data_IF_677310378774
#
_entry.id   IF_677310378774
#
_cell.length_a   1.000
_cell.length_b   1.000
_cell.length_c   1.000
_cell.angle_alpha   90.00
_cell.angle_beta   90.00
_cell.angle_gamma   90.00
#
_symmetry.space_group_name_H-M   'P 1'
#
loop_
_entity.id
_entity.type
_entity.pdbx_description
1 polymer ?
#
# COMPACT_ATOMS: atom_id res chain seq x y z
N UNK A 1 -22.11 20.33 11.18
CA UNK A 1 -20.54 20.98 10.59
C UNK A 1 -20.24 19.65 9.63
N UNK A 2 -20.71 18.50 9.96
CA UNK A 2 -20.05 17.44 8.48
C UNK A 2 -21.17 16.40 7.63
N UNK A 3 -22.55 17.16 7.71
CA UNK A 3 -23.22 16.63 6.58
C UNK A 3 -23.10 16.31 5.64
N UNK A 4 -22.56 17.95 4.81
CA UNK A 4 -22.68 18.06 3.62
C UNK A 4 -21.64 16.64 2.94
N UNK A 5 -20.52 16.61 3.74
CA UNK A 5 -18.99 15.96 3.29
C UNK A 5 -19.72 14.82 3.33
N UNK A 6 -20.57 14.04 4.62
CA UNK A 6 -21.10 12.81 4.96
C UNK A 6 -22.11 12.23 4.17
N UNK A 7 -22.64 13.75 3.40
CA UNK A 7 -24.00 12.52 2.57
C UNK A 7 -22.91 12.64 1.03
N UNK A 8 -22.04 13.20 0.72
CA UNK A 8 -21.06 12.79 -0.55
C UNK A 8 -20.68 11.40 -0.03
N UNK A 9 -20.43 11.21 0.48
CA UNK A 9 -19.67 9.49 0.79
C UNK A 9 -20.23 8.68 -0.41
N UNK A 10 -18.98 7.80 -1.02
CA UNK A 10 -19.63 7.01 -2.27
C UNK A 10 -19.64 7.96 -3.46
N UNK A 11 -19.96 9.37 -3.67
CA UNK A 11 -19.37 10.11 -4.81
C UNK A 11 -18.93 10.02 -5.49
N UNK A 12 -18.24 10.25 -6.55
CA UNK A 12 -16.97 10.92 -7.38
C UNK A 12 -16.95 12.10 -6.87
N UNK A 13 -15.54 13.10 -6.74
CA UNK A 13 -15.19 14.38 -6.89
C UNK A 13 -14.45 14.29 -8.02
N UNK A 14 -14.00 15.76 -7.87
CA UNK A 14 -13.33 16.31 -8.87
C UNK A 14 -12.18 16.87 -8.25
N UNK A 15 -11.15 16.68 -8.60
CA UNK A 15 -10.21 18.47 -8.24
C UNK A 15 -10.47 19.87 -8.34
N UNK A 16 -10.88 20.38 -7.63
CA UNK A 16 -11.34 22.01 -6.71
C UNK A 16 -12.43 21.59 -6.46
N UNK A 17 -12.86 20.88 -5.98
CA UNK A 17 -14.45 20.92 -5.19
C UNK A 17 -13.64 21.33 -3.77
N UNK A 18 -14.54 21.65 -3.27
CA UNK A 18 -14.47 22.51 -2.09
C UNK A 18 -15.09 22.19 -1.33
N UNK A 19 -15.13 21.97 0.38
CA UNK A 19 -16.02 21.48 1.00
C UNK A 19 -15.94 22.70 2.33
N UNK A 20 -16.18 24.03 2.80
CA UNK A 20 -16.67 24.64 4.19
C UNK A 20 -17.05 24.05 5.12
N UNK A 21 -15.91 24.04 6.48
CA UNK A 21 -16.60 23.47 7.63
C UNK A 21 -17.42 24.61 7.87
N UNK A 22 -18.76 24.50 7.81
CA UNK A 22 -19.28 25.32 8.88
C UNK A 22 -19.05 25.74 9.86
N UNK A 23 -17.88 26.71 10.17
CA UNK A 23 -18.41 26.99 12.16
C UNK A 23 -19.63 27.95 12.01
N UNK A 24 -20.60 27.80 12.44
CA UNK A 24 -21.28 28.86 12.63
C UNK A 24 -20.81 30.06 13.19
N UNK A 25 -20.66 31.35 12.52
CA UNK A 25 -19.90 32.40 13.18
C UNK A 25 -21.06 32.60 14.42
N UNK A 26 -21.21 31.85 15.19
CA UNK A 26 -21.81 32.22 16.72
C UNK A 26 -20.90 31.67 17.48
N UNK A 27 -19.87 33.02 17.84
CA UNK A 27 -18.70 33.30 19.59
C UNK A 27 -19.75 33.16 19.89
N UNK A 28 -20.81 32.18 20.86
CA UNK A 28 -21.36 32.50 22.04
C UNK A 28 -20.29 31.76 23.02
N UNK A 29 -20.02 32.79 23.66
CA UNK A 29 -18.95 32.72 25.36
C UNK A 29 -19.52 32.05 26.10
N UNK A 30 -19.87 30.56 25.90
CA UNK A 30 -20.09 29.76 27.03
C UNK A 30 -20.39 28.26 26.25
N UNK A 31 -19.20 27.41 26.73
CA UNK A 31 -18.73 25.73 26.31
C UNK A 31 -17.84 25.94 25.52
N UNK A 32 -16.74 25.56 25.80
CA UNK A 32 -15.77 24.59 25.46
C UNK A 32 -16.19 23.43 24.23
N UNK A 33 -16.60 23.80 23.47
CA UNK A 33 -17.19 22.71 22.26
C UNK A 33 -15.58 22.39 21.50
N UNK A 34 -14.84 21.32 21.83
CA UNK A 34 -13.87 20.81 21.36
C UNK A 34 -14.37 20.40 19.51
N UNK A 35 -13.46 21.19 19.11
CA UNK A 35 -13.64 20.75 17.58
C UNK A 35 -13.71 19.50 17.17
N UNK A 36 -14.53 18.96 16.96
CA UNK A 36 -14.07 17.69 16.28
C UNK A 36 -13.25 17.93 14.75
N UNK A 37 -11.88 17.21 15.57
CA UNK A 37 -10.92 17.47 14.08
C UNK A 37 -11.15 16.19 13.19
N UNK A 38 -11.14 16.77 12.20
CA UNK A 38 -11.31 15.81 10.84
C UNK A 38 -9.74 15.27 10.16
N UNK A 39 -9.73 14.29 10.38
CA UNK A 39 -8.15 13.73 9.67
C UNK A 39 -8.39 13.32 8.37
N UNK A 40 -8.05 14.40 7.39
CA UNK A 40 -7.95 14.56 6.30
C UNK A 40 -6.90 13.64 5.62
N UNK A 41 -7.19 12.61 5.02
CA UNK A 41 -6.55 11.08 4.47
C UNK A 41 -6.46 11.51 2.97
N UNK A 42 -5.69 10.73 2.39
CA UNK A 42 -4.92 10.85 1.22
C UNK A 42 -5.95 11.40 -0.07
N UNK A 43 -5.62 12.19 -1.06
CA UNK A 43 -6.36 12.92 -1.65
C UNK A 43 -7.29 13.93 -1.38
N UNK A 44 -7.04 14.65 -0.45
CA UNK A 44 -8.19 15.62 0.27
C UNK A 44 -6.62 16.55 0.97
N UNK A 45 -7.17 17.73 0.58
CA UNK A 45 -5.83 18.70 1.32
C UNK A 45 -6.85 19.99 2.20
N UNK A 46 -6.30 20.26 3.22
CA UNK A 46 -7.10 20.91 4.25
C UNK A 46 -6.14 22.77 3.86
N UNK A 47 -6.93 23.47 3.33
CA UNK A 47 -6.89 25.01 2.63
C UNK A 47 -7.29 25.71 4.18
N UNK A 48 -6.77 25.86 5.29
CA UNK A 48 -7.25 26.62 6.28
C UNK A 48 -8.22 26.17 6.70
N UNK A 49 -9.73 26.77 6.63
CA UNK A 49 -11.06 26.32 7.10
C UNK A 49 -11.72 25.83 5.95
N UNK A 50 -10.84 25.68 4.69
CA UNK A 50 -11.54 24.89 4.02
C UNK A 50 -11.03 23.29 3.49
N UNK A 51 -11.66 22.59 3.29
CA UNK A 51 -10.93 21.28 2.99
C UNK A 51 -11.22 20.88 1.24
N UNK A 52 -10.25 20.81 0.31
CA UNK A 52 -10.25 21.01 -1.01
C UNK A 52 -9.66 19.27 -1.74
N UNK A 53 -10.14 18.63 -2.71
CA UNK A 53 -10.17 17.89 -3.67
C UNK A 53 -9.06 17.99 -3.84
N UNK A 54 -7.89 17.07 -3.69
CA UNK A 54 -6.91 17.30 -4.61
C UNK A 54 -6.62 16.26 -5.87
N UNK A 55 -7.43 14.78 -5.62
CA UNK A 55 -7.27 13.97 -6.65
C UNK A 55 -8.86 13.29 -6.70
N UNK A 56 -9.01 13.17 -8.19
CA UNK A 56 -10.24 12.06 -8.92
C UNK A 56 -10.43 11.00 -8.09
N UNK A 57 -11.93 10.91 -7.70
CA UNK A 57 -12.28 9.39 -7.28
C UNK A 57 -13.34 9.32 -6.14
N UNK A 58 -13.92 8.26 -5.47
CA UNK A 58 -14.86 8.10 -5.00
C UNK A 58 -14.21 8.37 -3.22
N UNK A 59 -15.40 9.51 -3.03
CA UNK A 59 -15.05 10.16 -1.14
C UNK A 59 -15.61 8.67 -0.25
N UNK A 60 -14.51 8.00 0.49
CA UNK A 60 -14.74 7.62 1.36
C UNK A 60 -14.63 8.04 2.91
N UNK A 61 -15.46 7.05 3.76
CA UNK A 61 -15.59 7.77 5.06
C UNK A 61 -15.00 6.62 6.11
N UNK A 62 -14.53 6.35 7.40
CA UNK A 62 -14.09 6.01 8.36
C UNK A 62 -14.71 6.41 9.41
N UNK A 63 -15.50 5.75 10.26
CA UNK A 63 -15.99 6.63 11.98
C UNK A 63 -14.15 6.56 12.66
N UNK A 64 -14.22 7.63 13.77
CA UNK A 64 -15.21 8.60 13.79
C UNK A 64 -15.20 9.66 13.03
N UNK A 65 -13.84 10.14 11.98
CA UNK A 65 -14.23 10.98 11.48
C UNK A 65 -12.72 11.31 10.33
N UNK A 66 -12.79 10.07 9.37
CA UNK A 66 -11.46 9.70 8.85
C UNK A 66 -11.58 9.80 7.47
N UNK A 67 -11.77 10.93 6.34
CA UNK A 67 -11.75 10.77 5.37
C UNK A 67 -10.90 10.77 3.91
N UNK A 68 -11.01 10.25 3.26
CA UNK A 68 -10.54 9.98 2.18
C UNK A 68 -10.46 9.82 0.57
N UNK A 69 -9.83 9.54 -0.73
CA UNK A 69 -10.47 10.10 -1.66
C UNK A 69 -9.68 8.83 -2.23
N UNK A 70 -10.79 7.53 -2.70
CA UNK A 70 -10.26 6.52 -3.21
C UNK A 70 -9.85 6.52 -4.82
N UNK A 71 -9.05 6.89 -5.16
CA UNK A 71 -8.30 7.18 -6.37
C UNK A 71 -7.12 5.90 -6.67
N UNK A 72 -7.59 5.30 -8.31
CA UNK A 72 -6.94 4.68 -8.67
C UNK A 72 -5.78 5.48 -9.30
N UNK A 73 -4.43 4.77 -9.35
CA UNK A 73 -3.47 5.47 -9.79
C UNK A 73 -2.11 4.62 -10.02
N UNK A 74 -1.61 4.49 -11.03
CA UNK A 74 -0.30 3.44 -11.61
C UNK A 74 0.88 3.92 -10.62
N UNK A 75 0.94 4.99 -10.12
CA UNK A 75 2.76 5.37 -9.67
C UNK A 75 2.21 5.16 -8.31
N UNK A 76 3.21 4.71 -7.16
CA UNK A 76 3.39 4.50 -5.71
C UNK A 76 3.48 5.67 -5.79
N UNK A 77 3.53 6.25 -4.38
CA UNK A 77 3.67 7.06 -3.39
C UNK A 77 3.59 6.49 -1.86
N UNK A 78 4.92 6.63 -1.22
CA UNK A 78 5.50 6.39 -0.22
C UNK A 78 4.79 7.14 1.23
N UNK A 79 4.20 5.97 1.87
CA UNK A 79 3.20 6.84 3.43
C UNK A 79 4.05 5.78 4.23
N UNK A 80 4.25 6.49 5.44
CA UNK A 80 4.82 5.98 6.66
C UNK A 80 4.38 4.43 7.37
N UNK A 81 4.79 3.60 7.11
CA UNK A 81 4.54 2.58 8.07
C UNK A 81 3.90 0.98 6.96
N UNK A 82 3.51 1.59 4.94
CA UNK A 82 3.35 1.13 4.60
C UNK A 82 4.66 0.22 4.42
N UNK A 83 4.00 -1.27 4.05
CA UNK A 83 4.71 -2.40 3.42
C UNK A 83 5.33 -2.73 2.37
N UNK A 84 6.41 -2.49 1.74
CA UNK A 84 6.70 -2.59 0.46
C UNK A 84 7.46 -3.72 -0.25
N UNK A 85 7.88 -4.07 -1.64
CA UNK A 85 9.03 -4.66 -2.27
C UNK A 85 9.78 -3.76 -3.15
N UNK A 86 10.83 -4.27 -2.47
CA UNK A 86 12.00 -2.92 -3.08
C UNK A 86 13.19 -3.81 -3.95
N UNK A 87 13.48 -3.35 -4.72
CA UNK A 87 14.85 -3.75 -5.34
C UNK A 87 16.19 -3.20 -4.94
N UNK A 88 17.19 -3.64 -4.69
CA UNK A 88 18.64 -3.00 -4.12
C UNK A 88 18.82 -2.59 -6.06
N UNK A 89 19.02 -1.57 -5.48
CA UNK A 89 19.53 -0.65 -7.23
C UNK A 89 21.83 -0.20 -6.93
N UNK A 90 21.93 -0.37 -5.79
CA UNK A 90 23.30 0.70 -5.44
C UNK A 90 23.42 0.47 -3.76
N UNK A 91 24.89 -0.20 -3.36
CA UNK A 91 25.45 -0.11 -2.37
C UNK A 91 26.14 1.17 -2.29
N UNK A 92 25.96 1.92 -1.18
CA UNK A 92 27.08 3.35 -1.21
C UNK A 92 27.09 3.25 0.90
N UNK A 93 28.72 3.30 1.15
CA UNK A 93 28.69 2.81 1.66
C UNK A 93 28.14 2.27 3.40
N UNK A 94 27.88 2.65 4.07
CA UNK A 94 26.47 2.14 5.47
C UNK A 94 25.04 2.39 4.95
N UNK A 95 24.73 2.83 3.27
CA UNK A 95 23.30 3.25 3.30
C UNK A 95 22.99 2.56 1.90
N UNK A 96 22.11 1.19 1.26
CA UNK A 96 21.58 0.61 0.31
C UNK A 96 20.41 1.58 0.07
N UNK A 97 20.44 2.09 -1.65
CA UNK A 97 19.55 2.22 -2.18
C UNK A 97 18.78 1.48 -2.80
N UNK A 98 17.70 1.72 -2.62
CA UNK A 98 16.40 0.33 -3.11
C UNK A 98 15.26 1.35 -4.13
N UNK A 99 14.91 0.79 -4.57
CA UNK A 99 14.17 0.80 -6.04
C UNK A 99 12.61 0.48 -5.79
N UNK A 100 11.55 1.68 -5.08
CA UNK A 100 10.44 1.06 -4.92
C UNK A 100 9.20 1.41 -5.81
N UNK A 101 9.80 1.86 -6.66
CA UNK A 101 8.46 2.30 -7.97
C UNK A 101 8.54 4.00 -7.60
N UNK A 102 8.43 4.66 -6.80
CA UNK A 102 7.80 6.40 -6.41
C UNK A 102 8.73 7.20 -7.55
N UNK A 103 9.01 8.30 -6.90
CA UNK A 103 9.62 9.36 -7.44
C UNK A 103 10.90 8.80 -7.31
N UNK A 104 11.83 8.91 -5.85
CA UNK A 104 12.72 8.77 -5.58
C UNK A 104 13.22 7.47 -5.04
N UNK A 105 14.53 6.93 -5.31
CA UNK A 105 15.19 5.73 -4.84
C UNK A 105 14.66 6.16 -2.86
N UNK A 106 14.15 5.16 -2.35
CA UNK A 106 14.60 4.81 -0.87
C UNK A 106 15.85 4.36 -0.39
N UNK A 107 16.07 4.78 0.90
CA UNK A 107 17.44 4.50 1.19
C UNK A 107 17.40 3.46 2.54
N UNK A 108 18.35 2.56 2.39
CA UNK A 108 17.84 1.43 3.51
C UNK A 108 18.78 1.46 4.23
N UNK A 109 19.26 1.58 5.53
CA UNK A 109 20.72 1.32 6.61
C UNK A 109 20.66 -0.42 6.69
N UNK A 110 22.31 -0.24 7.00
CA UNK A 110 22.52 -1.26 7.22
C UNK A 110 22.49 -1.57 8.47
N UNK A 111 22.28 -0.91 9.80
CA UNK A 111 21.46 -1.05 10.79
C UNK A 111 20.38 -1.18 11.19
N UNK A 112 19.11 -1.39 9.81
CA UNK A 112 17.77 -1.30 9.86
C UNK A 112 17.65 -3.08 9.43
N UNK A 113 18.62 -3.96 10.14
CA UNK A 113 18.67 -5.21 9.79
C UNK A 113 18.26 -6.21 11.19
N UNK A 114 17.45 -7.07 11.71
CA UNK A 114 17.65 -7.75 12.60
C UNK A 114 18.94 -8.41 12.93
N UNK A 115 19.77 -7.84 14.00
CA UNK A 115 21.14 -8.53 14.51
C UNK A 115 22.18 -8.10 13.53
N UNK A 116 21.91 -6.83 12.89
CA UNK A 116 22.87 -5.93 12.20
C UNK A 116 24.09 -5.25 13.15
N UNK A 117 25.48 -5.14 13.25
CA UNK A 117 26.11 -4.37 13.78
C UNK A 117 27.29 -3.80 12.67
N UNK A 118 28.07 -2.42 13.15
CA UNK A 118 29.27 -2.61 12.31
C UNK A 118 30.02 -3.57 12.02
N UNK A 119 30.27 -4.58 12.66
CA UNK A 119 30.91 -5.87 12.92
C UNK A 119 30.35 -6.93 12.03
N UNK A 120 28.84 -7.12 12.11
CA UNK A 120 27.79 -8.13 11.21
C UNK A 120 27.28 -7.33 10.72
N UNK A 121 27.65 -7.16 9.01
CA UNK A 121 27.48 -6.43 8.42
C UNK A 121 26.03 -7.96 7.42
N UNK A 122 24.57 -7.53 7.07
CA UNK A 122 23.75 -8.24 6.20
C UNK A 122 24.45 -8.29 4.70
N UNK A 123 24.58 -9.70 4.45
CA UNK A 123 25.01 -10.11 2.88
C UNK A 123 23.44 -9.14 2.01
N UNK A 124 23.61 -8.01 1.54
CA UNK A 124 22.66 -7.90 0.60
C UNK A 124 23.33 -7.24 -1.08
N UNK A 125 23.16 -7.77 -1.83
CA UNK A 125 23.50 -7.43 -3.14
C UNK A 125 22.74 -6.78 -3.91
N UNK A 126 23.46 -6.43 -5.09
CA UNK A 126 22.67 -5.05 -6.32
C UNK A 126 21.62 -6.05 -6.94
N UNK A 127 20.39 -5.96 -6.81
CA UNK A 127 19.56 -6.67 -7.55
C UNK A 127 18.57 -7.64 -6.88
N UNK A 128 18.60 -7.60 -5.89
CA UNK A 128 18.11 -8.36 -4.10
C UNK A 128 16.54 -7.97 -4.40
N UNK A 129 15.49 -8.89 -4.00
CA UNK A 129 14.62 -8.11 -3.06
C UNK A 129 14.24 -7.93 -1.70
N UNK A 130 13.59 -6.87 -1.33
CA UNK A 130 13.78 -6.62 -0.04
C UNK A 130 12.70 -6.10 0.68
N UNK A 131 11.85 -6.87 1.02
CA UNK A 131 10.90 -6.68 1.76
C UNK A 131 10.71 -5.80 3.18
N UNK A 132 10.23 -4.85 3.15
CA UNK A 132 10.77 -3.43 4.29
C UNK A 132 9.29 -2.58 4.16
N UNK A 133 9.57 -2.18 5.26
CA UNK A 133 8.29 -0.78 5.92
C UNK A 133 9.13 0.44 5.98
N UNK A 134 7.96 1.66 5.36
CA UNK A 134 8.42 3.18 5.28
C UNK A 134 8.64 3.08 6.86
N UNK A 135 10.07 3.45 7.24
CA UNK A 135 10.23 4.48 8.84
C UNK A 135 9.89 6.04 8.30
N UNK A 136 10.45 7.10 7.38
CA UNK A 136 10.14 8.02 6.93
C UNK A 136 9.81 8.04 5.77
N UNK A 137 8.56 9.04 5.29
CA UNK A 137 8.21 9.17 4.04
C UNK A 137 7.32 10.48 3.96
N UNK A 138 8.60 11.31 4.39
CA UNK A 138 7.98 12.89 3.84
C UNK A 138 8.08 13.50 2.73
N UNK A 139 6.99 14.13 1.80
CA UNK A 139 7.22 14.74 0.48
C UNK A 139 8.44 15.68 0.55
N UNK A 140 8.72 16.21 1.24
CA UNK A 140 10.35 17.47 1.26
C UNK A 140 11.67 16.08 1.35
N UNK A 141 11.70 15.04 1.75
CA UNK A 141 13.03 14.48 1.79
C UNK A 141 13.04 13.08 1.59
N UNK A 142 14.13 12.54 1.74
CA UNK A 142 14.46 11.16 0.97
C UNK A 142 13.90 9.95 1.85
N UNK A 143 12.47 9.19 1.28
CA UNK A 143 11.95 8.06 2.13
C UNK A 143 12.71 7.14 2.44
N UNK A 144 12.80 6.96 3.98
CA UNK A 144 13.65 5.58 4.72
C UNK A 144 13.02 4.19 4.45
N UNK A 145 13.41 3.10 4.43
CA UNK A 145 13.14 2.00 4.93
C UNK A 145 13.90 1.35 5.78
N UNK A 146 12.94 0.82 6.81
CA UNK A 146 13.51 -0.63 7.79
C UNK A 146 12.94 -1.69 7.59
N UNK A 147 13.74 -3.17 8.00
CA UNK A 147 13.71 -4.31 7.97
C UNK A 147 13.47 -4.56 9.15
N UNK A 148 13.02 -4.07 10.15
CA UNK A 148 12.79 -4.21 11.74
C UNK A 148 11.68 -3.46 12.24
N UNK A 149 10.76 -4.06 13.11
CA UNK A 149 9.60 -3.59 13.24
C UNK A 149 10.19 -2.89 14.86
N UNK A 150 9.61 -1.68 15.35
CA UNK A 150 9.27 -1.31 16.87
C UNK A 150 10.25 -2.15 17.85
N UNK A 151 9.78 -3.49 17.86
CA UNK A 151 10.53 -4.36 18.46
C UNK A 151 11.90 -5.13 18.33
N UNK A 152 12.38 -3.89 17.36
CA UNK A 152 13.83 -4.71 17.12
C UNK A 152 13.78 -6.14 16.62
N UNK A 153 13.06 -6.70 15.80
CA UNK A 153 12.37 -8.32 15.42
C UNK A 153 12.26 -7.93 13.83
N UNK A 154 13.07 -8.47 12.73
CA UNK A 154 12.04 -8.78 11.20
C UNK A 154 10.60 -9.45 11.01
N UNK A 155 10.47 -9.94 11.83
CA UNK A 155 8.82 -10.57 11.77
C UNK A 155 8.44 -11.10 10.19
N UNK A 156 9.54 -11.24 9.42
CA UNK A 156 9.61 -11.80 8.07
C UNK A 156 9.35 -10.47 7.28
N UNK A 157 10.19 -9.39 7.22
CA UNK A 157 11.22 -8.36 6.55
C UNK A 157 12.67 -8.94 6.35
N UNK A 158 12.84 -8.52 5.40
CA UNK A 158 14.22 -8.52 4.89
C UNK A 158 14.62 -9.22 3.22
N UNK A 159 15.76 -10.06 2.64
CA UNK A 159 16.19 -10.54 1.69
C UNK A 159 15.30 -11.32 1.79
N UNK A 160 14.54 -11.40 0.24
CA UNK A 160 14.12 -12.67 -0.34
C UNK A 160 13.77 -12.75 -1.36
N UNK A 161 13.36 -14.19 -1.85
CA UNK A 161 13.02 -13.99 -3.34
C UNK A 161 13.88 -15.15 -4.49
N UNK A 162 14.43 -16.38 -3.62
CA UNK A 162 14.85 -17.27 -4.31
C UNK A 162 14.03 -18.20 -4.97
N UNK A 163 13.84 -18.10 -6.36
CA UNK A 163 13.13 -18.81 -7.20
C UNK A 163 11.31 -18.52 -7.22
N UNK A 164 10.96 -17.38 -6.88
CA UNK A 164 10.13 -17.11 -7.25
C UNK A 164 9.99 -15.28 -8.12
N UNK A 165 8.95 -15.58 -8.79
CA UNK A 165 8.31 -14.33 -9.77
C UNK A 165 7.77 -12.91 -9.52
N UNK A 166 8.29 -12.24 -9.32
CA UNK A 166 8.03 -10.38 -9.14
C UNK A 166 7.21 -9.91 -10.26
N UNK A 167 6.02 -9.17 -10.13
CA UNK A 167 5.22 -8.73 -11.09
C UNK A 167 4.39 -7.45 -10.19
N UNK A 168 4.24 -6.65 -11.32
CA UNK A 168 3.37 -5.17 -11.11
C UNK A 168 1.92 -5.82 -11.32
N UNK A 169 0.77 -5.14 -10.29
CA UNK A 169 -0.19 -4.66 -9.97
C UNK A 169 -1.14 -3.77 -9.60
N UNK A 170 -2.06 -3.27 -9.54
CA UNK A 170 -2.88 -2.17 -9.66
C UNK A 170 -2.67 -2.04 -8.08
N UNK A 171 -2.70 -0.78 -7.73
CA UNK A 171 -2.73 -0.45 -6.05
C UNK A 171 -3.76 -0.77 -5.36
N UNK A 172 -4.76 -0.71 -6.21
CA UNK A 172 -6.01 -0.82 -5.51
C UNK A 172 -6.36 -2.50 -5.32
N UNK A 173 -6.02 -3.24 -6.70
CA UNK A 173 -5.94 -4.76 -6.52
C UNK A 173 -5.16 -4.98 -5.35
N UNK A 174 -3.94 -4.19 -4.76
CA UNK A 174 -3.56 -5.33 -4.03
C UNK A 174 -4.11 -4.95 -2.52
N UNK A 175 -4.32 -3.01 -2.01
CA UNK A 175 -5.48 -2.89 -0.98
C UNK A 175 -6.19 -4.33 -0.67
N UNK A 176 -7.12 -4.34 -2.02
CA UNK A 176 -7.85 -5.74 -1.80
C UNK A 176 -7.20 -6.82 -1.17
N UNK A 177 -6.39 -7.40 -1.72
CA UNK A 177 -5.77 -8.45 -1.63
C UNK A 177 -5.62 -8.05 -0.17
N UNK A 178 -4.81 -6.98 0.29
CA UNK A 178 -4.26 -7.25 1.52
C UNK A 178 -5.71 -7.22 2.90
N UNK A 179 -6.92 -6.65 2.30
CA UNK A 179 -7.92 -6.82 3.34
C UNK A 179 -8.25 -7.76 4.15
N UNK A 180 -8.63 -7.64 5.51
CA UNK A 180 -8.56 -8.85 6.08
C UNK A 180 -9.45 -9.96 5.78
N UNK A 181 -10.45 -9.57 5.13
CA UNK A 181 -11.62 -10.72 4.53
C UNK A 181 -11.49 -10.51 3.06
N UNK A 182 -10.53 -10.97 2.52
CA UNK A 182 -10.03 -10.88 1.09
C UNK A 182 -10.79 -12.05 0.32
N UNK A 183 -11.55 -11.81 -0.53
CA UNK A 183 -12.03 -13.02 -1.46
C UNK A 183 -10.94 -13.60 -2.20
N UNK A 184 -10.16 -12.73 -2.90
CA UNK A 184 -8.81 -13.04 -3.77
C UNK A 184 -8.36 -13.92 -3.16
N UNK A 185 -8.09 -13.79 -1.76
CA UNK A 185 -6.92 -14.40 -1.12
C UNK A 185 -7.28 -15.79 -0.71
N UNK A 186 -8.38 -16.11 -0.11
CA UNK A 186 -9.29 -16.88 -0.05
C UNK A 186 -9.59 -17.95 -1.35
N UNK A 187 -9.89 -17.85 -2.32
CA UNK A 187 -9.88 -17.80 -4.01
C UNK A 187 -8.23 -18.97 -3.70
N UNK A 188 -7.75 -17.99 -3.67
CA UNK A 188 -5.59 -18.38 -4.28
C UNK A 188 -5.64 -19.57 -3.00
N UNK A 189 -4.93 -19.61 -1.78
CA UNK A 189 -5.57 -19.94 -0.83
C UNK A 189 -5.88 -21.39 -1.55
N UNK A 190 -7.12 -21.65 -1.74
CA UNK A 190 -7.61 -22.85 -2.36
C UNK A 190 -7.11 -23.72 -3.49
N UNK A 191 -6.86 -22.84 -4.17
CA UNK A 191 -5.97 -23.60 -5.21
C UNK A 191 -4.78 -24.18 -5.28
N UNK A 192 -3.64 -23.76 -4.89
CA UNK A 192 -2.21 -24.34 -5.01
C UNK A 192 -2.09 -23.94 -3.77
N UNK A 193 -0.72 -24.05 -2.57
CA UNK A 193 -0.17 -23.69 -1.73
C UNK A 193 0.59 -23.16 -2.73
N UNK A 194 1.04 -21.80 -2.40
CA UNK A 194 1.84 -20.55 -2.94
C UNK A 194 2.48 -19.83 -1.92
N UNK A 195 3.88 -19.22 -1.42
CA UNK A 195 3.98 -18.50 -0.75
C UNK A 195 3.85 -16.99 -1.94
N UNK A 196 3.00 -15.75 -0.95
CA UNK A 196 2.95 -14.55 -1.66
C UNK A 196 3.27 -13.37 -0.71
N UNK A 197 4.52 -12.48 -0.96
CA UNK A 197 4.68 -11.29 -0.42
C UNK A 197 4.18 -10.22 -1.73
N UNK A 198 2.88 -9.82 -0.84
CA UNK A 198 2.62 -8.09 -1.09
C UNK A 198 3.04 -6.54 -1.07
N UNK A 199 3.99 -6.31 -1.49
CA UNK A 199 3.69 -4.43 -1.71
C UNK A 199 2.68 -3.87 -1.80
N UNK A 200 2.31 -2.79 -0.62
CA UNK A 200 1.49 -1.77 -1.26
C UNK A 200 1.90 -1.17 -2.08
N UNK A 201 3.78 -0.90 -2.84
CA UNK A 201 3.84 -0.40 -3.76
C UNK A 201 3.22 -0.73 -5.96
N UNK A 202 2.13 -1.94 -5.30
CA UNK A 202 2.15 -2.52 -6.93
C UNK A 202 2.62 -4.05 -6.98
N UNK A 203 3.53 -4.45 -5.76
CA UNK A 203 4.84 -5.05 -6.83
C UNK A 203 4.21 -6.35 -5.83
N UNK A 204 4.08 -7.59 -6.43
CA UNK A 204 3.65 -9.02 -5.99
C UNK A 204 4.70 -9.89 -5.78
N UNK A 205 5.25 -10.44 -5.25
CA UNK A 205 6.20 -11.97 -5.72
C UNK A 205 5.51 -12.99 -5.37
N UNK A 206 5.55 -13.74 -5.89
CA UNK A 206 4.45 -15.15 -5.83
C UNK A 206 5.52 -16.48 -6.04
N UNK A 207 5.63 -17.14 -5.28
CA UNK A 207 6.40 -19.09 -5.48
C UNK A 207 5.55 -20.10 -5.24
N UNK A 208 5.78 -20.95 -6.19
CA UNK A 208 4.72 -22.18 -5.83
C UNK A 208 5.84 -23.49 -6.29
N UNK A 209 5.64 -24.98 -5.91
CA UNK A 209 6.16 -25.30 -6.48
C UNK A 209 6.71 -25.18 -7.70
N UNK A 210 5.85 -25.50 -8.60
CA UNK A 210 6.03 -25.56 -10.10
C UNK A 210 6.09 -23.72 -10.65
N UNK A 211 7.01 -24.06 -11.33
CA UNK A 211 7.01 -22.63 -12.66
C UNK A 211 5.74 -22.42 -13.35
N UNK A 212 5.23 -23.47 -13.78
CA UNK A 212 3.82 -23.52 -14.26
C UNK A 212 2.74 -22.89 -13.63
N UNK A 213 2.50 -23.48 -12.30
CA UNK A 213 2.05 -22.55 -11.15
C UNK A 213 2.38 -21.59 -10.36
N UNK A 214 3.61 -20.87 -10.77
CA UNK A 214 3.76 -19.56 -10.63
C UNK A 214 3.15 -18.88 -11.31
N UNK A 215 3.59 -18.97 -13.12
CA UNK A 215 2.74 -18.63 -13.94
C UNK A 215 1.31 -18.40 -14.22
N UNK A 216 0.55 -19.38 -13.79
CA UNK A 216 -0.83 -19.28 -13.41
C UNK A 216 -1.16 -18.28 -12.80
N UNK A 217 -1.03 -18.68 -11.39
CA UNK A 217 -1.17 -17.60 -10.34
C UNK A 217 -0.72 -16.35 -10.77
N UNK A 218 0.25 -15.99 -11.09
CA UNK A 218 0.77 -14.30 -11.62
C UNK A 218 -0.38 -13.90 -12.34
N UNK A 219 -0.80 -14.77 -13.98
CA UNK A 219 -1.28 -13.95 -14.74
C UNK A 219 -2.90 -14.43 -14.26
N UNK A 220 -3.62 -14.85 -12.77
CA UNK A 220 -4.79 -15.06 -12.58
C UNK A 220 -4.91 -13.56 -11.52
N UNK A 221 -3.79 -13.09 -11.15
CA UNK A 221 -3.87 -11.93 -10.15
C UNK A 221 -3.51 -10.61 -10.87
N UNK A 222 -3.26 -10.63 -12.06
CA UNK A 222 -3.19 -9.66 -12.80
C UNK A 222 -4.76 -10.06 -13.85
N UNK A 223 -5.01 -10.56 -13.73
CA UNK A 223 -6.68 -10.40 -14.68
C UNK A 223 -7.52 -10.28 -13.14
N UNK A 224 -7.48 -10.28 -12.30
CA UNK A 224 -8.05 -9.85 -11.02
C UNK A 224 -8.48 -8.35 -11.17
N UNK A 225 -7.85 -7.81 -12.02
CA UNK A 225 -8.22 -6.24 -11.37
C UNK A 225 -9.82 -6.18 -12.12
N UNK A 226 -9.35 -6.53 -13.77
CA UNK A 226 -10.84 -5.86 -14.53
C UNK A 226 -11.86 -6.77 -14.26
N UNK A 227 -11.57 -8.32 -13.50
CA UNK A 227 -13.03 -9.30 -13.51
C UNK A 227 -13.96 -8.79 -12.03
N UNK A 228 -15.02 -9.38 -12.05
CA UNK A 228 -15.94 -9.25 -11.46
C UNK A 228 -15.83 -10.70 -10.69
N UNK A 229 -16.52 -10.70 -9.32
CA UNK A 229 -16.40 -11.61 -8.59
C UNK A 229 -16.62 -13.27 -9.16
N UNK A 230 -17.65 -13.14 -9.69
CA UNK A 230 -18.33 -13.96 -10.49
C UNK A 230 -17.54 -14.69 -11.93
N UNK A 231 -17.44 -13.61 -12.36
CA UNK A 231 -15.88 -14.25 -13.54
C UNK A 231 -14.58 -15.06 -13.01
N UNK A 232 -14.32 -14.33 -11.45
CA UNK A 232 -12.92 -14.81 -11.25
C UNK A 232 -12.89 -16.34 -10.48
N UNK A 233 -14.43 -16.55 -10.09
CA UNK A 233 -14.21 -17.93 -9.53
C UNK A 233 -14.69 -18.73 -10.67
N UNK A 234 -15.69 -18.46 -11.56
CA UNK A 234 -15.86 -19.69 -12.68
C UNK A 234 -13.79 -19.67 -13.30
N UNK A 235 -13.07 -18.63 -13.42
CA UNK A 235 -11.75 -18.88 -13.70
C UNK A 235 -10.95 -20.02 -13.34
N UNK A 236 -11.39 -19.57 -11.60
CA UNK A 236 -10.22 -20.62 -10.66
C UNK A 236 -11.01 -21.73 -10.65
N UNK A 237 -12.03 -22.21 -10.94
CA UNK A 237 -12.68 -23.34 -11.18
C UNK A 237 -12.35 -23.93 -12.77
N UNK A 238 -11.93 -23.39 -13.83
CA UNK A 238 -11.43 -23.47 -15.00
C UNK A 238 -9.73 -23.89 -14.79
N UNK A 239 -9.14 -23.22 -13.65
CA UNK A 239 -7.90 -23.83 -13.43
C UNK A 239 -7.80 -25.14 -12.88
N UNK A 240 -8.75 -25.66 -11.29
CA UNK A 240 -8.47 -26.60 -11.20
C UNK A 240 -9.07 -27.39 -11.78
N UNK A 241 -10.02 -27.42 -12.72
CA UNK A 241 -10.19 -28.55 -13.67
C UNK A 241 -8.99 -28.76 -15.01
N UNK A 242 -7.57 -28.13 -14.84
CA UNK A 242 -6.82 -28.24 -15.58
C UNK A 242 -7.03 -27.93 -17.23
N UNK A 243 -8.22 -26.61 -17.44
CA UNK A 243 -8.62 -26.64 -18.98
C UNK A 243 -7.41 -25.47 -19.14
N UNK A 244 -6.31 -25.25 -18.63
CA UNK A 244 -5.41 -24.45 -19.18
C UNK A 244 -4.16 -24.45 -18.92
#
# INVERSE_FOLDING_TARGET
MFSSLKEKVGQVLVPGDEFGFEAEDSISLTESAKPERVVCGPGLRRSGDRLVVSKSGVLRHKPPHCFWIESQQRRYIPAKGETVIGIVTAKSGDVFKVDVGSSEQASLSYLAFEGATKRNRPNVQVGDLVFAQFIIANKDMEPELVCIDGSGRANGMGVFGAGGLLFKVSLGLVRRLLAPHSDIRADLDRLFPCELVVGLNGRVWVRSSSTQQTLIVANLLQSCDTMTAAQRQQLFRKVQQGAL
#
